data_IF_445366189046
#
_entry.id   IF_445366189046
#
_cell.length_a   1.000
_cell.length_b   1.000
_cell.length_c   1.000
_cell.angle_alpha   90.00
_cell.angle_beta   90.00
_cell.angle_gamma   90.00
#
_symmetry.space_group_name_H-M   'P 1'
#
loop_
_entity.id
_entity.type
_entity.pdbx_description
1 polymer ?
#
# COMPACT_ATOMS: atom_id res chain seq x y z
N UNK A 1 3.66 0.04 -30.37
CA UNK A 1 3.02 -1.30 -29.66
C UNK A 1 1.80 -1.27 -29.69
N UNK A 2 1.29 -2.46 -30.55
CA UNK A 2 0.07 -2.31 -31.68
C UNK A 2 -0.95 -3.55 -29.94
N UNK A 3 -2.00 -2.04 -29.81
CA UNK A 3 -2.92 -2.53 -29.37
C UNK A 3 -3.57 -3.97 -29.40
N UNK A 4 -2.99 -5.27 -28.46
CA UNK A 4 -3.80 -6.28 -28.59
C UNK A 4 -4.79 -6.32 -28.24
N UNK A 5 -5.82 -7.14 -29.60
CA UNK A 5 -6.93 -7.35 -29.76
C UNK A 5 -7.59 -7.56 -28.15
N UNK A 6 -8.97 -8.52 -28.51
CA UNK A 6 -9.58 -9.08 -27.64
C UNK A 6 -8.59 -9.87 -26.35
N UNK A 7 -7.36 -10.54 -27.05
CA UNK A 7 -6.59 -11.17 -26.26
C UNK A 7 -6.33 -10.23 -24.84
N UNK A 8 -6.03 -8.92 -25.00
CA UNK A 8 -5.37 -8.11 -23.85
C UNK A 8 -6.64 -7.93 -22.68
N UNK A 9 -7.98 -8.40 -22.99
CA UNK A 9 -9.11 -8.82 -21.55
C UNK A 9 -8.98 -10.16 -20.87
N UNK A 10 -8.26 -10.84 -21.81
CA UNK A 10 -8.09 -12.18 -21.62
C UNK A 10 -6.75 -12.46 -20.23
N UNK A 11 -6.76 -12.93 -18.91
CA UNK A 11 -5.94 -13.36 -18.33
C UNK A 11 -5.22 -14.61 -18.23
N UNK A 12 -4.16 -14.59 -18.25
CA UNK A 12 -3.62 -15.93 -18.10
C UNK A 12 -3.38 -16.97 -16.58
N UNK A 13 -3.49 -16.00 -16.02
CA UNK A 13 -3.89 -16.05 -14.54
C UNK A 13 -5.22 -15.79 -13.53
N UNK A 14 -6.60 -16.28 -13.59
CA UNK A 14 -7.18 -15.86 -13.05
C UNK A 14 -7.10 -16.29 -11.85
N UNK A 15 -6.71 -17.24 -10.99
CA UNK A 15 -6.55 -17.22 -9.82
C UNK A 15 -6.18 -16.26 -8.81
N UNK A 16 -4.74 -16.03 -9.83
CA UNK A 16 -4.27 -14.65 -9.20
C UNK A 16 -5.03 -13.35 -9.42
N UNK A 17 -5.79 -13.34 -10.44
CA UNK A 17 -7.00 -12.20 -10.26
C UNK A 17 -8.26 -12.36 -9.18
N UNK A 18 -8.67 -13.14 -8.89
CA UNK A 18 -9.60 -13.18 -8.26
C UNK A 18 -9.25 -13.04 -6.65
N UNK A 19 -7.87 -13.37 -6.34
CA UNK A 19 -7.26 -13.09 -4.95
C UNK A 19 -7.00 -11.75 -5.02
N UNK A 20 -6.44 -10.80 -6.25
CA UNK A 20 -6.43 -9.94 -6.08
C UNK A 20 -8.01 -8.71 -5.82
N UNK A 21 -8.82 -9.05 -6.30
CA UNK A 21 -9.94 -8.95 -6.21
C UNK A 21 -10.27 -8.99 -4.39
N UNK A 22 -10.06 -9.96 -3.48
CA UNK A 22 -10.30 -10.11 -2.71
C UNK A 22 -9.37 -9.10 -1.99
N UNK A 23 -8.28 -8.78 -2.22
CA UNK A 23 -7.69 -8.10 -1.30
C UNK A 23 -7.72 -7.01 -1.54
N UNK A 24 -7.99 -6.26 -3.19
CA UNK A 24 -8.69 -5.01 -3.23
C UNK A 24 -9.47 -4.39 -2.51
N UNK A 25 -10.07 -5.62 -2.34
CA UNK A 25 -11.43 -5.31 -1.00
C UNK A 25 -11.49 -5.18 0.17
N UNK A 26 -10.42 -6.26 0.35
CA UNK A 26 -10.57 -6.01 2.20
C UNK A 26 -9.45 -5.18 2.62
N UNK A 27 -8.73 -4.40 2.02
CA UNK A 27 -7.72 -3.47 2.38
C UNK A 27 -8.38 -2.72 2.66
N UNK A 28 -9.41 -1.62 1.34
CA UNK A 28 -9.75 -0.31 1.79
C UNK A 28 -10.82 -0.75 2.62
N UNK A 29 -11.78 -1.82 2.79
CA UNK A 29 -13.22 -2.15 4.02
C UNK A 29 -12.17 -1.96 5.41
N UNK A 30 -11.21 -2.60 5.30
CA UNK A 30 -10.69 -2.95 6.77
C UNK A 30 -9.81 -1.49 7.40
N UNK A 31 -9.20 -0.97 6.49
CA UNK A 31 -8.74 0.58 6.48
C UNK A 31 -9.96 2.22 6.90
N UNK A 32 -11.11 1.70 6.23
CA UNK A 32 -12.17 2.55 6.47
C UNK A 32 -12.92 1.69 8.23
N UNK A 33 -12.70 0.88 8.21
CA UNK A 33 -13.55 0.22 9.22
C UNK A 33 -12.72 0.84 11.08
N UNK A 34 -11.51 0.96 10.72
CA UNK A 34 -10.58 1.58 11.32
C UNK A 34 -10.30 2.93 11.47
N UNK A 35 -10.63 3.46 10.85
CA UNK A 35 -10.85 5.16 10.65
C UNK A 35 -12.07 5.79 11.81
N UNK A 36 -13.36 4.67 11.79
CA UNK A 36 -14.45 5.30 12.54
C UNK A 36 -14.20 5.52 14.13
N UNK A 37 -12.98 4.30 14.36
CA UNK A 37 -12.90 4.77 16.15
C UNK A 37 -11.43 5.09 16.05
N UNK A 38 -9.92 5.01 15.02
CA UNK A 38 -8.63 5.41 15.41
C UNK A 38 -8.40 6.85 14.43
N UNK A 39 -7.77 7.89 14.77
CA UNK A 39 -6.95 8.84 14.19
C UNK A 39 -6.77 8.53 13.12
N UNK A 40 -6.95 9.49 12.17
CA UNK A 40 -6.24 9.01 10.81
C UNK A 40 -4.89 8.91 10.53
N UNK A 41 -3.62 9.61 11.39
CA UNK A 41 -2.57 9.52 11.45
C UNK A 41 -2.07 7.96 12.14
N UNK A 42 -2.82 7.18 12.53
CA UNK A 42 -2.83 6.53 13.63
C UNK A 42 -3.08 5.43 12.35
N UNK A 43 -3.98 5.11 11.71
CA UNK A 43 -4.35 4.27 11.50
C UNK A 43 -3.15 4.04 9.63
N UNK A 44 -2.80 5.22 9.24
CA UNK A 44 -2.13 5.55 8.17
C UNK A 44 -0.61 4.93 8.87
N UNK A 45 -0.13 5.20 9.94
CA UNK A 45 1.02 4.52 10.79
C UNK A 45 1.02 3.28 10.95
N UNK A 46 -0.14 2.49 11.22
CA UNK A 46 -0.26 1.11 11.19
C UNK A 46 -0.46 0.41 9.79
N UNK A 47 -0.78 1.33 8.81
CA UNK A 47 -0.88 0.40 7.09
C UNK A 47 0.52 0.58 6.65
N UNK A 48 1.63 1.83 7.33
CA UNK A 48 3.29 1.40 6.82
C UNK A 48 3.55 0.33 7.23
N UNK A 49 3.13 -0.72 8.22
CA UNK A 49 3.68 -1.57 8.84
C UNK A 49 3.33 -2.68 7.36
N UNK A 50 2.31 -1.97 6.45
CA UNK A 50 2.28 -3.26 5.57
C UNK A 50 3.94 -3.27 4.47
N UNK A 51 4.47 -2.52 4.27
CA UNK A 51 6.08 -2.71 3.49
C UNK A 51 6.99 -3.26 4.15
N UNK A 52 7.21 -3.54 5.81
CA UNK A 52 7.44 -4.79 6.43
C UNK A 52 6.57 -6.52 6.33
N UNK A 53 5.45 -6.60 5.87
CA UNK A 53 4.57 -7.43 6.08
C UNK A 53 4.46 -8.00 4.41
N UNK A 54 4.86 -7.25 3.70
CA UNK A 54 5.31 -7.55 2.34
C UNK A 54 6.49 -8.07 2.03
N UNK A 55 7.83 -7.71 2.54
CA UNK A 55 8.74 -8.28 2.33
C UNK A 55 9.06 -9.51 3.43
N UNK A 56 8.30 -9.68 4.30
CA UNK A 56 8.35 -11.07 5.20
C UNK A 56 7.71 -12.28 4.73
N UNK A 57 6.66 -11.53 4.12
CA UNK A 57 5.39 -12.39 3.05
C UNK A 57 6.15 -12.83 1.67
N UNK A 58 7.19 -12.08 1.42
CA UNK A 58 7.24 -12.50 -0.46
C UNK A 58 8.03 -13.48 0.09
N UNK A 59 9.24 -13.68 1.05
CA UNK A 59 9.64 -15.35 1.28
C UNK A 59 8.73 -16.07 1.21
N UNK A 60 8.19 -16.55 1.80
CA UNK A 60 7.23 -17.83 1.83
C UNK A 60 6.84 -17.86 0.20
N UNK A 61 5.99 -16.51 0.10
CA UNK A 61 4.73 -17.06 -1.44
C UNK A 61 5.91 -16.43 -2.25
N UNK A 62 6.71 -16.00 -3.08
CA UNK A 62 7.43 -15.66 -4.17
C UNK A 62 8.77 -16.32 -4.09
N UNK A 63 9.05 -17.35 -2.63
CA UNK A 63 10.80 -17.66 -2.99
C UNK A 63 11.79 -16.70 -2.82
N UNK A 64 11.87 -15.69 -2.55
CA UNK A 64 12.68 -14.56 -2.72
C UNK A 64 13.57 -14.74 -1.75
N UNK A 65 14.77 -14.42 -1.55
CA UNK A 65 15.97 -14.28 -0.36
C UNK A 65 16.18 -13.17 0.05
N UNK A 66 16.11 -13.36 1.09
CA UNK A 66 15.73 -11.86 2.13
C UNK A 66 17.37 -11.75 2.84
N UNK A 67 18.31 -10.79 2.64
CA UNK A 67 19.55 -10.78 3.86
C UNK A 67 19.08 -10.70 4.92
N UNK A 68 19.81 -11.17 6.07
CA UNK A 68 19.79 -10.87 7.12
C UNK A 68 19.91 -9.50 7.56
N UNK A 69 20.46 -8.27 6.97
CA UNK A 69 20.18 -7.13 7.22
C UNK A 69 18.55 -6.73 6.83
N UNK A 70 18.14 -7.44 5.56
CA UNK A 70 16.51 -6.93 5.43
C UNK A 70 15.72 -7.11 6.43
N UNK A 71 16.45 -8.41 7.50
CA UNK A 71 15.44 -9.28 8.56
C UNK A 71 15.21 -8.31 9.87
N UNK A 72 16.83 -7.64 10.10
CA UNK A 72 17.13 -7.33 11.20
C UNK A 72 16.21 -5.53 10.89
N UNK A 73 15.90 -4.66 9.99
CA UNK A 73 14.97 -3.62 9.49
C UNK A 73 13.99 -3.95 9.88
N UNK A 74 13.01 -5.33 8.69
CA UNK A 74 12.01 -5.24 9.30
C UNK A 74 11.86 -5.75 10.70
N UNK A 75 12.81 -6.49 11.32
CA UNK A 75 12.43 -6.66 13.07
C UNK A 75 12.22 -5.17 13.83
N UNK A 76 12.76 -4.43 13.55
CA UNK A 76 13.13 -3.07 14.06
C UNK A 76 11.65 -2.29 13.78
N UNK A 77 11.57 -2.15 12.37
CA UNK A 77 9.94 -2.07 11.71
C UNK A 77 8.71 -2.06 12.46
N UNK A 78 8.94 -4.12 12.55
CA UNK A 78 7.62 -4.26 13.14
C UNK A 78 7.76 -3.91 14.77
N UNK A 79 8.95 -3.16 15.42
CA UNK A 79 8.81 -3.01 16.92
C UNK A 79 7.63 -1.38 16.55
N UNK A 80 8.65 -0.72 15.71
CA UNK A 80 7.18 0.67 15.62
C UNK A 80 6.49 0.32 15.27
N UNK A 81 6.06 -0.53 14.81
CA UNK A 81 4.51 -0.95 14.50
C UNK A 81 3.85 -1.26 15.79
N UNK A 82 4.35 -2.21 16.52
CA UNK A 82 3.99 -2.68 17.68
C UNK A 82 3.92 -1.20 18.94
N UNK A 83 4.71 -1.02 19.16
CA UNK A 83 4.77 0.45 19.81
C UNK A 83 3.59 1.37 19.23
N UNK A 84 2.92 1.57 18.00
CA UNK A 84 2.17 2.36 17.10
C UNK A 84 0.62 1.69 17.93
N UNK A 85 0.89 0.86 17.53
CA UNK A 85 -0.03 -0.08 18.30
C UNK A 85 -1.01 0.23 19.66
N UNK A 86 0.33 0.17 20.35
CA UNK A 86 0.01 0.32 21.92
C UNK A 86 -0.74 -1.00 22.68
N UNK A 87 -0.15 -1.96 22.26
CA UNK A 87 -1.12 -3.06 22.69
C UNK A 87 -1.36 -3.45 23.80
N UNK A 88 -1.11 -2.60 25.00
CA UNK A 88 -1.60 -2.49 26.81
C UNK A 88 -2.26 -1.56 26.87
N UNK A 89 -1.97 -0.20 25.67
CA UNK A 89 -3.06 0.32 26.28
C UNK A 89 -4.50 0.81 25.94
N UNK A 90 -5.11 1.56 26.58
CA UNK A 90 -6.65 1.32 27.03
C UNK A 90 -7.23 1.81 25.45
N UNK A 91 -6.50 2.27 24.02
CA UNK A 91 -7.09 1.86 22.78
C UNK A 91 -6.73 0.86 21.84
N UNK A 92 -5.92 -0.49 22.56
CA UNK A 92 -6.09 -1.11 21.83
C UNK A 92 -6.75 -1.95 21.79
N UNK A 93 -7.97 -2.61 20.45
CA UNK A 93 -9.11 -3.04 20.41
C UNK A 93 -9.19 -3.83 19.53
N UNK A 94 -10.33 -4.27 18.66
CA UNK A 94 -10.71 -4.84 17.96
C UNK A 94 -10.51 -3.99 16.44
N UNK A 95 -10.47 -2.42 16.41
CA UNK A 95 -10.14 -1.28 15.01
C UNK A 95 -8.71 -1.32 15.38
N UNK A 96 -7.78 -1.62 16.09
CA UNK A 96 -6.03 -1.57 15.68
C UNK A 96 -5.91 -2.88 15.06
N UNK A 97 -6.91 -3.96 15.64
CA UNK A 97 -6.84 -5.05 14.94
C UNK A 97 -6.95 -5.36 13.20
N UNK A 98 -7.99 -4.55 12.79
CA UNK A 98 -8.78 -4.12 11.54
C UNK A 98 -7.74 -3.63 10.83
N UNK A 99 -6.90 -2.42 11.25
CA UNK A 99 -5.60 -1.30 10.69
C UNK A 99 -4.76 -2.16 10.79
N UNK A 100 -4.02 -3.39 11.20
CA UNK A 100 -2.75 -4.03 10.85
C UNK A 100 -3.09 -4.92 9.91
N UNK A 101 -4.83 -5.62 9.75
CA UNK A 101 -4.97 -6.78 9.20
C UNK A 101 -5.18 -6.04 7.51
N UNK A 102 -5.44 -4.41 8.00
CA UNK A 102 -5.66 -3.74 6.48
C UNK A 102 -4.25 -3.86 5.58
N UNK A 103 -3.16 -3.36 6.79
CA UNK A 103 -1.51 -3.46 6.52
C UNK A 103 -1.36 -4.64 5.51
N UNK A 104 -1.68 -5.83 5.81
CA UNK A 104 -1.47 -7.32 5.48
C UNK A 104 -1.50 -7.81 4.48
N UNK A 105 -3.45 -6.88 4.23
CA UNK A 105 -4.69 -7.32 3.13
C UNK A 105 -3.34 -6.34 1.45
N UNK A 106 -3.09 -5.18 2.35
CA UNK A 106 -2.24 -4.48 1.07
C UNK A 106 -1.12 -5.27 1.05
N UNK A 107 -0.36 -5.68 1.85
CA UNK A 107 0.99 -6.47 1.45
C UNK A 107 0.72 -7.37 0.49
N UNK A 108 -0.05 -8.27 0.92
CA UNK A 108 -0.88 -9.77 0.34
C UNK A 108 -1.11 -9.06 -1.37
N UNK A 109 -1.88 -8.31 -1.88
CA UNK A 109 -2.26 -7.48 -2.73
C UNK A 109 -1.04 -6.92 -3.76
N UNK A 110 0.06 -6.84 -2.76
CA UNK A 110 0.86 -6.32 -3.61
C UNK A 110 2.18 -7.47 -4.40
N UNK A 111 1.90 -8.51 -3.32
CA UNK A 111 2.50 -9.73 -3.75
C UNK A 111 2.17 -10.37 -4.62
N UNK A 112 0.50 -10.82 -4.74
CA UNK A 112 -0.39 -11.02 -5.86
C UNK A 112 -0.14 -10.17 -7.23
N UNK A 113 -0.09 -8.73 -6.81
CA UNK A 113 -0.05 -7.52 -8.02
C UNK A 113 1.46 -8.47 -9.04
N UNK A 114 2.84 -8.10 -8.19
CA UNK A 114 4.01 -8.82 -8.61
C UNK A 114 3.59 -10.32 -9.57
N UNK A 115 3.56 -11.41 -8.58
CA UNK A 115 3.08 -12.48 -9.34
C UNK A 115 1.97 -12.36 -10.62
N UNK A 116 1.44 -12.12 -10.36
CA UNK A 116 0.51 -11.67 -11.66
C UNK A 116 0.85 -11.15 -12.82
N UNK A 117 2.23 -10.09 -12.70
CA UNK A 117 3.08 -8.89 -13.36
C UNK A 117 3.65 -9.68 -14.67
N UNK A 118 4.22 -10.67 -14.12
CA UNK A 118 4.59 -11.66 -15.24
C UNK A 118 3.83 -12.49 -15.98
N UNK A 119 2.98 -12.94 -15.94
CA UNK A 119 1.50 -13.67 -16.88
C UNK A 119 0.61 -12.32 -17.73
N UNK A 120 0.57 -11.68 -16.86
CA UNK A 120 -0.38 -10.12 -17.78
C UNK A 120 -0.12 -8.82 -17.59
N UNK A 121 -0.57 -8.49 -18.89
CA UNK A 121 -0.24 -6.90 -18.89
C UNK A 121 -0.93 -6.22 -18.19
N UNK A 122 -0.44 -4.56 -18.15
CA UNK A 122 -0.68 -3.87 -17.14
C UNK A 122 -2.20 -3.74 -16.87
N UNK A 123 -2.89 -3.38 -18.13
CA UNK A 123 -4.17 -3.13 -18.86
C UNK A 123 -5.04 -4.09 -17.99
N UNK A 124 -4.82 -5.34 -18.61
CA UNK A 124 -5.27 -6.49 -17.84
C UNK A 124 -5.35 -6.68 -15.79
N UNK A 125 -4.51 -6.53 -15.58
CA UNK A 125 -4.13 -6.19 -14.49
C UNK A 125 -4.73 -5.05 -13.29
N UNK A 126 -5.00 -3.91 -14.42
CA UNK A 126 -5.88 -3.23 -13.36
C UNK A 126 -7.65 -3.26 -13.91
N UNK A 127 -7.51 -3.32 -14.76
CA UNK A 127 -9.06 -3.87 -15.47
C UNK A 127 -10.31 -4.80 -13.99
N UNK A 128 -9.29 -6.14 -14.04
CA UNK A 128 -10.14 -6.70 -12.98
C UNK A 128 -10.28 -6.93 -11.86
N UNK A 129 -9.50 -6.01 -11.05
CA UNK A 129 -9.62 -5.80 -9.87
C UNK A 129 -10.42 -4.82 -9.84
N UNK A 130 -11.00 -3.62 -10.67
CA UNK A 130 -11.80 -2.28 -10.89
C UNK A 130 -13.10 -2.95 -11.09
N UNK A 131 -13.05 -3.66 -12.15
CA UNK A 131 -14.77 -4.88 -12.63
C UNK A 131 -14.96 -5.28 -10.98
N UNK A 132 -13.96 -6.45 -10.92
CA UNK A 132 -14.13 -6.81 -9.47
C UNK A 132 -14.64 -6.83 -8.21
N UNK A 133 -13.77 -5.40 -7.76
CA UNK A 133 -14.55 -4.52 -7.06
C UNK A 133 -15.69 -3.74 -6.93
N UNK A 134 -15.65 -3.07 -8.11
CA UNK A 134 -17.13 -2.39 -8.37
C UNK A 134 -18.22 -3.61 -8.57
N UNK A 135 -18.66 -4.89 -9.09
CA UNK A 135 -19.22 -5.83 -8.84
C UNK A 135 -19.04 -6.00 -7.59
N UNK A 136 -18.54 -6.23 -6.77
CA UNK A 136 -18.63 -6.32 -5.31
C UNK A 136 -19.54 -5.33 -4.69
N UNK A 137 -19.02 -4.70 -4.79
CA UNK A 137 -19.72 -3.57 -4.85
C UNK A 137 -20.91 -3.11 -4.31
N UNK A 138 -21.33 -3.08 -6.08
CA UNK A 138 -22.77 -3.31 -6.32
C UNK A 138 -23.67 -4.51 -5.94
N UNK A 139 -23.25 -5.70 -5.35
CA UNK A 139 -24.08 -6.69 -4.74
C UNK A 139 -24.02 -6.58 -3.74
N UNK A 140 -23.13 -5.86 -2.88
CA UNK A 140 -23.58 -5.55 -1.79
C UNK A 140 -24.42 -3.99 -1.25
N UNK A 141 -24.55 -3.60 -2.14
CA UNK A 141 -25.15 -2.28 -1.93
C UNK A 141 -26.84 -2.50 -1.58
N UNK A 142 -27.58 -3.47 -1.86
CA UNK A 142 -28.87 -3.24 -1.25
C UNK A 142 -28.88 -3.93 0.54
N UNK A 143 -27.59 -4.18 1.16
CA UNK A 143 -27.41 -4.51 2.09
C UNK A 143 -26.79 -3.54 3.08
N UNK A 144 -26.36 -2.42 2.61
CA UNK A 144 -25.31 -1.44 3.14
C UNK A 144 -25.83 -0.26 3.04
N UNK A 145 -26.37 -0.03 1.64
CA UNK A 145 -26.68 1.29 1.38
C UNK A 145 -27.07 2.12 2.35
N UNK A 146 -26.52 3.17 2.38
CA UNK A 146 -27.00 4.43 3.01
C UNK A 146 -27.03 5.60 2.05
N UNK A 147 -28.85 6.37 2.07
CA UNK A 147 -28.72 7.56 1.19
C UNK A 147 -28.25 8.57 1.40
N UNK A 148 -27.27 8.96 0.00
CA UNK A 148 -26.60 9.78 0.25
C UNK A 148 -27.44 11.23 -0.06
N UNK A 149 -27.25 12.66 0.42
CA UNK A 149 -27.86 13.95 -0.19
C UNK A 149 -27.12 14.01 -1.80
N UNK A 150 -27.67 14.66 -2.72
CA UNK A 150 -27.61 15.03 -3.84
C UNK A 150 -25.65 16.08 -3.64
N UNK A 151 -25.95 16.58 -2.27
CA UNK A 151 -24.59 17.50 -2.09
C UNK A 151 -23.41 16.79 -1.99
N UNK A 152 -23.39 15.25 -1.48
CA UNK A 152 -22.53 14.55 -1.17
C UNK A 152 -21.83 14.21 -2.79
N UNK A 153 -22.92 14.18 -3.67
CA UNK A 153 -22.38 13.37 -5.25
C UNK A 153 -20.75 14.59 -5.73
N UNK A 154 -20.77 15.44 -5.52
CA UNK A 154 -19.71 16.34 -5.76
C UNK A 154 -18.72 16.14 -4.80
N UNK A 155 -18.58 15.51 -3.59
CA UNK A 155 -17.89 15.31 -2.80
C UNK A 155 -17.00 13.53 -3.27
N UNK A 156 -17.96 12.69 -3.55
CA UNK A 156 -18.33 11.54 -3.77
C UNK A 156 -16.99 11.57 -5.37
N UNK A 157 -17.50 12.56 -6.44
CA UNK A 157 -17.12 12.54 -7.61
C UNK A 157 -15.63 13.39 -7.56
N UNK A 158 -15.44 13.91 -6.52
CA UNK A 158 -14.21 14.75 -6.71
C UNK A 158 -12.82 13.78 -5.84
N UNK A 159 -13.33 12.65 -4.61
CA UNK A 159 -12.53 11.36 -4.30
C UNK A 159 -12.15 10.52 -5.66
N UNK A 160 -13.34 10.32 -6.37
CA UNK A 160 -12.96 9.54 -7.52
C UNK A 160 -11.98 10.10 -8.59
N UNK A 161 -12.15 11.33 -8.82
CA UNK A 161 -11.29 12.10 -9.65
C UNK A 161 -9.49 12.05 -9.35
N UNK A 162 -9.57 12.29 -7.88
CA UNK A 162 -8.47 12.32 -6.97
C UNK A 162 -7.37 10.54 -6.94
N UNK A 163 -8.33 9.85 -6.63
CA UNK A 163 -8.15 8.14 -6.51
C UNK A 163 -7.28 7.93 -7.95
N UNK A 164 -8.15 7.89 -9.13
CA UNK A 164 -7.69 7.97 -10.57
C UNK A 164 -6.73 8.85 -10.87
N UNK A 165 -6.48 9.92 -10.76
CA UNK A 165 -5.21 10.96 -10.86
C UNK A 165 -3.92 10.40 -9.79
N UNK A 166 -4.15 10.42 -8.70
CA UNK A 166 -3.10 9.28 -7.73
C UNK A 166 -2.77 8.60 -7.86
N UNK A 167 -3.17 7.51 -8.65
CA UNK A 167 -3.36 5.81 -9.13
C UNK A 167 -2.00 6.09 -10.51
N UNK A 168 -3.03 7.13 -11.05
CA UNK A 168 -2.00 7.06 -12.77
C UNK A 168 -0.81 7.84 -12.20
N UNK A 169 -0.67 8.83 -11.73
CA UNK A 169 0.75 9.20 -11.38
C UNK A 169 1.93 8.51 -10.62
N UNK A 170 1.40 7.76 -9.57
CA UNK A 170 2.02 6.70 -8.84
C UNK A 170 2.48 5.54 -9.69
N UNK A 171 1.45 5.21 -11.11
CA UNK A 171 2.46 4.29 -12.01
C UNK A 171 3.03 4.97 -13.25
N UNK A 172 3.12 6.27 -13.38
CA UNK A 172 3.80 6.81 -14.21
C UNK A 172 4.92 7.26 -13.62
N UNK A 173 5.26 7.40 -12.09
CA UNK A 173 6.37 7.68 -11.52
C UNK A 173 7.66 6.13 -11.35
N UNK A 174 6.02 4.90 -10.60
CA UNK A 174 7.18 3.72 -10.83
C UNK A 174 7.57 3.14 -12.46
N UNK A 175 7.20 3.55 -13.26
CA UNK A 175 7.46 3.52 -14.65
C UNK A 175 8.78 4.30 -14.99
N UNK A 176 9.33 5.36 -14.42
CA UNK A 176 10.12 6.19 -14.73
C UNK A 176 11.11 6.77 -13.85
N UNK A 177 10.81 5.93 -12.58
CA UNK A 177 11.99 6.10 -11.55
C UNK A 177 11.96 4.62 -10.53
N UNK A 178 13.28 3.96 -10.20
CA UNK A 178 13.75 3.03 -9.28
C UNK A 178 12.82 3.06 -8.27
N UNK A 179 12.17 2.16 -7.62
CA UNK A 179 11.61 1.78 -6.49
C UNK A 179 11.92 2.61 -5.26
N UNK A 180 13.32 2.66 -5.59
CA UNK A 180 14.35 2.64 -4.24
C UNK A 180 14.29 4.60 -4.34
N UNK A 181 13.85 4.96 -4.93
CA UNK A 181 14.05 6.51 -5.38
C UNK A 181 12.27 6.64 -5.29
N UNK A 182 11.41 6.22 -5.25
CA UNK A 182 10.01 6.63 -4.69
C UNK A 182 9.68 6.25 -3.65
N UNK A 183 10.28 5.22 -2.61
CA UNK A 183 10.00 4.65 -1.57
C UNK A 183 9.84 6.04 -0.43
N UNK A 184 10.97 6.53 -0.45
CA UNK A 184 10.68 7.79 0.45
C UNK A 184 9.84 8.82 0.70
N UNK A 185 9.46 8.93 -0.73
CA UNK A 185 7.77 9.76 -0.98
C UNK A 185 6.51 9.23 -0.56
N UNK A 186 6.52 7.62 -0.46
CA UNK A 186 5.30 7.05 0.12
C UNK A 186 5.32 8.00 1.78
N UNK A 187 6.15 8.01 2.72
CA UNK A 187 6.09 8.34 3.86
C UNK A 187 5.76 9.70 3.78
N UNK A 188 5.78 10.65 2.73
CA UNK A 188 5.04 11.87 2.58
C UNK A 188 3.84 11.57 2.68
N UNK A 189 3.00 10.75 3.31
CA UNK A 189 1.63 10.50 3.10
C UNK A 189 0.90 10.80 4.68
N UNK A 190 2.64 10.33 5.51
CA UNK A 190 2.29 10.54 7.16
C UNK A 190 2.05 11.92 7.87
N UNK A 191 3.11 12.78 7.04
CA UNK A 191 2.71 13.97 7.15
C UNK A 191 1.56 15.08 6.59
N UNK A 192 0.48 14.35 5.04
CA UNK A 192 -0.09 14.72 5.22
C UNK A 192 -2.04 14.03 6.01
N UNK A 193 -1.26 12.91 6.36
CA UNK A 193 -2.36 12.41 7.47
C UNK A 193 -2.24 13.43 8.29
N UNK A 194 -1.32 13.73 9.26
CA UNK A 194 -1.05 14.02 10.55
C UNK A 194 -1.65 15.37 9.61
N UNK A 195 -1.65 16.17 9.06
CA UNK A 195 -2.04 17.65 8.62
C UNK A 195 -3.53 17.35 8.47
N UNK A 196 -3.71 16.43 7.83
CA UNK A 196 -5.66 16.98 7.24
C UNK A 196 -6.28 16.16 9.01
N UNK A 197 -5.96 14.92 9.95
CA UNK A 197 -6.30 14.86 10.79
C UNK A 197 -6.37 15.85 11.58
N UNK A 198 -5.20 17.04 11.63
CA UNK A 198 -5.56 17.82 12.89
C UNK A 198 -6.65 19.10 12.06
N UNK A 199 -6.13 19.53 10.76
CA UNK A 199 -7.29 20.36 10.03
C UNK A 199 -8.51 19.70 9.95
N UNK A 200 -8.74 18.93 9.52
CA UNK A 200 -10.33 18.16 9.26
C UNK A 200 -11.11 17.90 9.86
N UNK A 201 -10.47 16.63 11.21
CA UNK A 201 -10.85 16.37 12.27
C UNK A 201 -10.40 16.91 13.55
N UNK A 202 -9.34 17.71 13.46
CA UNK A 202 -9.05 18.40 14.98
C UNK A 202 -8.42 16.89 15.72
N UNK A 203 -7.97 16.55 15.08
CA UNK A 203 -7.52 15.00 15.75
C UNK A 203 -5.76 15.13 15.67
N UNK A 204 -4.90 14.48 16.61
CA UNK A 204 -3.64 14.76 17.14
C UNK A 204 -2.88 13.12 16.97
N UNK A 205 -2.32 12.38 16.34
CA UNK A 205 -1.13 11.34 17.16
C UNK A 205 -1.10 11.20 18.21
N UNK A 206 -1.70 10.63 19.16
CA UNK A 206 -0.52 9.81 20.35
C UNK A 206 0.85 9.78 20.53
N UNK A 207 1.39 10.32 21.18
CA UNK A 207 2.85 10.26 21.24
C UNK A 207 3.57 8.36 21.57
N UNK A 208 2.88 7.82 21.33
CA UNK A 208 3.43 6.70 21.33
C UNK A 208 3.32 6.10 19.68
N UNK A 209 2.41 6.85 18.97
CA UNK A 209 2.05 7.13 17.64
C UNK A 209 3.14 7.25 16.62
N UNK A 210 3.80 8.29 17.03
CA UNK A 210 4.88 9.68 16.50
C UNK A 210 6.19 8.59 17.34
N UNK A 211 6.35 8.10 18.12
CA UNK A 211 7.55 6.73 18.50
C UNK A 211 7.84 5.95 17.42
N UNK A 212 6.54 5.64 16.97
CA UNK A 212 6.58 4.18 16.16
C UNK A 212 6.40 4.51 14.92
N UNK A 213 5.54 5.64 14.23
CA UNK A 213 6.25 6.46 13.48
C UNK A 213 7.89 6.98 12.39
N UNK A 214 8.06 7.55 13.76
CA UNK A 214 9.89 7.70 13.35
C UNK A 214 10.67 6.42 13.35
N UNK A 215 10.46 4.94 14.02
CA UNK A 215 10.67 4.33 13.83
C UNK A 215 10.58 3.18 12.76
N UNK A 216 9.72 3.74 12.05
CA UNK A 216 8.81 2.59 10.68
C UNK A 216 9.58 3.46 9.69
N UNK A 217 9.39 5.08 9.96
CA UNK A 217 10.27 5.82 8.58
C UNK A 217 11.92 5.45 8.70
N UNK A 218 12.13 5.83 9.78
CA UNK A 218 13.96 5.79 9.73
C UNK A 218 14.38 4.26 9.46
N UNK A 219 13.37 2.91 9.66
CA UNK A 219 14.02 1.85 9.27
C UNK A 219 13.62 1.58 8.09
N UNK A 220 12.40 1.93 7.57
CA UNK A 220 12.53 1.98 5.83
C UNK A 220 13.07 2.50 4.98
N UNK A 221 13.51 3.99 5.73
CA UNK A 221 14.77 4.65 4.89
C UNK A 221 16.25 4.00 4.80
N UNK A 222 16.23 3.15 5.65
CA UNK A 222 18.01 2.12 6.06
C UNK A 222 17.99 1.08 4.80
N UNK A 223 16.51 0.58 4.29
CA UNK A 223 16.43 -0.25 3.29
C UNK A 223 16.56 0.01 2.29
N UNK A 224 16.03 1.42 2.19
CA UNK A 224 16.09 1.96 0.63
C UNK A 224 17.68 2.84 0.43
N UNK A 225 17.87 2.86 1.19
CA UNK A 225 19.47 3.56 1.05
C UNK A 225 20.53 2.55 0.72
N UNK A 226 20.60 1.92 1.51
CA UNK A 226 21.21 0.33 1.08
C UNK A 226 20.92 -0.26 -0.34
N UNK A 227 19.77 -0.51 -0.53
CA UNK A 227 19.43 -1.40 -1.68
C UNK A 227 20.18 -0.26 -3.24
N UNK A 228 19.48 1.18 -2.77
CA UNK A 228 20.24 2.29 -3.54
C UNK A 228 21.86 1.82 -3.74
N UNK A 229 22.72 1.93 -2.98
CA UNK A 229 24.28 1.76 -2.68
C UNK A 229 24.42 0.33 -3.53
N UNK A 230 23.62 -0.51 -3.20
CA UNK A 230 23.94 -1.94 -3.94
C UNK A 230 23.85 -2.07 -5.44
N UNK A 231 22.55 -1.85 -5.95
CA UNK A 231 22.38 -1.18 -7.09
C UNK A 231 23.55 -0.53 -8.02
N UNK A 232 24.06 0.97 -7.35
CA UNK A 232 25.43 1.78 -7.79
C UNK A 232 25.93 0.28 -8.16
N UNK A 233 26.48 -0.66 -7.35
CA UNK A 233 27.52 -0.89 -7.05
C UNK A 233 27.98 -2.07 -8.63
N UNK A 234 26.65 -2.56 -8.39
CA UNK A 234 26.30 -3.78 -9.98
C UNK A 234 26.24 -3.18 -11.38
N UNK A 235 26.60 -1.86 -11.34
CA UNK A 235 26.97 -1.59 -12.51
C UNK A 235 27.97 -0.68 -12.63
N UNK A 236 29.41 -1.29 -12.72
CA UNK A 236 30.24 -0.29 -13.14
C UNK A 236 30.28 0.43 -14.41
N UNK A 237 30.30 1.85 -14.41
CA UNK A 237 30.40 2.42 -15.66
C UNK A 237 31.53 1.42 -16.52
N UNK A 238 30.74 1.44 -17.68
CA UNK A 238 31.44 0.63 -19.02
C UNK A 238 32.75 1.99 -19.43
N UNK A 239 34.25 1.34 -19.53
CA UNK A 239 35.00 2.05 -19.81
C UNK A 239 34.67 2.94 -21.06
N UNK A 240 34.82 4.33 -20.96
CA UNK A 240 34.76 4.96 -22.42
C UNK A 240 35.87 4.33 -22.98
N UNK A 241 35.38 4.23 -23.88
CA UNK A 241 36.45 3.98 -25.37
C UNK A 241 36.60 5.19 -25.73
N UNK A 242 37.90 5.54 -25.36
CA UNK A 242 38.12 6.80 -25.98
C UNK A 242 39.35 6.45 -26.81
N UNK A 243 39.14 7.31 -27.76
CA UNK A 243 40.51 7.27 -28.78
C UNK A 243 40.55 5.80 -29.54
#
# INVERSE_FOLDING_TARGET
>A
PRAGGLSTFRSANLPGQVRRIGYSLAAPVLFFTALKELPLADVTVLVFGGSFFMTALSVPILGERVGVFRWSAIAIGFTGVIIAAEPTGDNFGMTTLFAVSASIAYALLMIETRRTGFSDPLFTQTLYPAVGVTFMAWLTTPFIWVPFDFADTGWIALLGIFALTGHFLVYKAFGVAPVSVLAPFEYTALVWATILGYFVFNELPGNQVWLGAVIIVLSGMIIVWREARLSRSQHPTLPTVGD
#
